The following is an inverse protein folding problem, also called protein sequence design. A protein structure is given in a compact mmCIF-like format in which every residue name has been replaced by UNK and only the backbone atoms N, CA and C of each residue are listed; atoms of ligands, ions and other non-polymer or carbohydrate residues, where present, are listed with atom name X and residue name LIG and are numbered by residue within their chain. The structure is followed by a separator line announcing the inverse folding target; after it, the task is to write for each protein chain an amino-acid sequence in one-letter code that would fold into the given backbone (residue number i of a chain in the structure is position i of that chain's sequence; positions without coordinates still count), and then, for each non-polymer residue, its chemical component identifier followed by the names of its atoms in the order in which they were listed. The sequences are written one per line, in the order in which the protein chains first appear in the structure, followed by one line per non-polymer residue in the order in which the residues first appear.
data_IF_966159986662
#
_entry.id   IF_966159986662
#
_cell.length_a   1.000
_cell.length_b   1.000
_cell.length_c   1.000
_cell.angle_alpha   90.00
_cell.angle_beta   90.00
_cell.angle_gamma   90.00
#
_symmetry.space_group_name_H-M   'P 1'
#
loop_
_entity.id
_entity.type
_entity.pdbx_description
1 polymer ?
#
# COMPACT_ATOMS: atom_id res chain seq x y z
N UNK A 1 -2.19 -5.64 -25.07
CA UNK A 1 -3.66 -6.62 -24.59
C UNK A 1 -3.39 -6.86 -23.54
N UNK A 2 -4.17 -7.46 -22.76
CA UNK A 2 -3.85 -7.19 -21.27
C UNK A 2 -3.86 -9.25 -21.26
N UNK A 3 -3.20 -9.93 -20.37
CA UNK A 3 -2.99 -11.07 -20.48
C UNK A 3 -4.60 -11.75 -20.14
N UNK A 4 -3.90 -12.95 -20.60
CA UNK A 4 -5.48 -14.29 -21.04
C UNK A 4 -5.33 -15.33 -19.86
N UNK A 5 -3.92 -15.17 -19.09
CA UNK A 5 -3.82 -16.11 -17.58
C UNK A 5 -3.20 -15.72 -16.58
N UNK A 6 -3.58 -16.50 -15.27
CA UNK A 6 -2.81 -15.41 -14.28
C UNK A 6 -1.17 -15.54 -14.44
N UNK A 7 -0.52 -15.20 -13.56
CA UNK A 7 1.00 -15.33 -13.38
C UNK A 7 1.16 -15.69 -12.05
N UNK A 8 1.42 -16.85 -12.16
CA UNK A 8 1.88 -17.39 -10.98
C UNK A 8 3.19 -17.13 -10.07
N UNK A 9 4.06 -16.59 -10.71
CA UNK A 9 5.27 -16.01 -10.61
C UNK A 9 4.93 -14.94 -9.56
N UNK A 10 3.86 -14.04 -10.06
CA UNK A 10 3.72 -12.44 -9.44
C UNK A 10 2.97 -13.07 -8.16
N UNK A 11 1.80 -13.51 -8.02
CA UNK A 11 1.34 -14.40 -7.05
C UNK A 11 1.62 -14.48 -5.90
N UNK A 12 3.15 -15.88 -6.09
CA UNK A 12 3.85 -16.19 -5.13
C UNK A 12 5.05 -14.98 -4.48
N UNK A 13 5.33 -14.30 -5.68
CA UNK A 13 6.19 -12.98 -4.42
C UNK A 13 5.31 -12.15 -3.80
N UNK A 14 3.94 -11.61 -4.28
CA UNK A 14 2.96 -10.91 -3.01
C UNK A 14 2.54 -11.46 -2.38
N UNK A 15 2.75 -13.13 -2.10
CA UNK A 15 2.18 -14.33 -0.76
C UNK A 15 3.46 -13.69 0.43
N UNK A 16 4.40 -12.89 -0.11
CA UNK A 16 5.78 -11.88 0.58
C UNK A 16 5.09 -10.52 1.62
N UNK A 17 4.06 -9.74 0.89
CA UNK A 17 3.02 -9.09 1.34
C UNK A 17 2.92 -9.45 3.28
N UNK A 18 4.07 -8.33 3.91
CA UNK A 18 3.73 -8.48 5.87
C UNK A 18 2.05 -7.84 6.14
N UNK A 19 1.49 -7.67 5.23
CA UNK A 19 0.20 -6.99 5.27
C UNK A 19 -0.97 -7.67 4.63
N UNK A 20 -1.99 -7.87 5.16
CA UNK A 20 -3.23 -8.01 4.31
C UNK A 20 -3.50 -8.05 2.96
N UNK A 21 -3.78 -8.87 1.85
CA UNK A 21 -4.11 -9.19 0.75
C UNK A 21 -5.49 -9.45 0.50
N UNK A 22 -6.20 -8.71 -0.21
CA UNK A 22 -7.77 -9.73 -0.68
C UNK A 22 -7.80 -10.90 -0.51
N UNK A 23 -7.05 -11.29 -1.50
CA UNK A 23 -6.83 -12.42 -2.14
C UNK A 23 -8.52 -13.06 -2.48
N UNK A 24 -8.60 -12.75 -3.99
CA UNK A 24 -9.80 -12.87 -4.80
C UNK A 24 -9.37 -13.16 -6.52
N UNK A 25 -10.42 -13.69 -6.77
CA UNK A 25 -9.83 -13.99 -8.57
C UNK A 25 -9.59 -12.58 -9.35
N UNK A 26 -10.53 -11.61 -8.91
CA UNK A 26 -10.10 -10.32 -9.79
C UNK A 26 -8.59 -9.51 -8.95
N UNK A 27 -8.56 -9.70 -8.13
CA UNK A 27 -7.30 -9.30 -7.47
C UNK A 27 -6.32 -9.70 -7.79
N UNK A 28 -5.87 -11.45 -8.19
CA UNK A 28 -5.29 -12.29 -8.84
C UNK A 28 -5.12 -11.56 -10.44
N UNK A 29 -6.13 -11.58 -10.99
CA UNK A 29 -6.69 -11.54 -12.47
C UNK A 29 -5.29 -9.54 -12.42
N UNK A 30 -5.73 -8.76 -11.55
CA UNK A 30 -5.08 -7.33 -12.08
C UNK A 30 -3.71 -7.28 -11.92
N UNK A 31 -2.99 -8.38 -10.49
CA UNK A 31 -1.33 -8.70 -10.23
C UNK A 31 -0.81 -9.34 -11.52
N UNK A 32 -1.80 -10.27 -11.93
CA UNK A 32 -1.17 -10.72 -13.18
C UNK A 32 -1.18 -9.82 -14.68
N UNK A 33 -1.96 -9.15 -14.46
CA UNK A 33 -2.21 -8.07 -15.67
C UNK A 33 -3.22 -8.61 -16.34
N UNK A 34 -4.37 -9.09 -16.45
CA UNK A 34 -5.23 -9.47 -16.97
C UNK A 34 -6.40 -8.38 -16.99
N UNK A 35 -7.60 -8.25 -17.70
CA UNK A 35 -9.01 -7.83 -17.15
C UNK A 35 -9.26 -8.11 -15.98
N UNK A 36 -9.67 -6.92 -15.10
CA UNK A 36 -10.34 -7.53 -14.15
C UNK A 36 -10.79 -6.33 -13.58
N UNK A 37 -12.36 -6.54 -12.41
CA UNK A 37 -13.16 -5.40 -12.48
C UNK A 37 -13.07 -5.28 -10.93
N UNK A 38 -12.69 -4.36 -10.12
CA UNK A 38 -12.99 -3.95 -8.48
C UNK A 38 -13.98 -4.32 -8.11
N UNK A 39 -15.05 -3.78 -8.91
CA UNK A 39 -16.56 -3.67 -8.33
C UNK A 39 -17.54 -5.65 -8.28
N UNK A 40 -16.62 -6.59 -8.85
CA UNK A 40 -16.91 -7.69 -9.21
C UNK A 40 -16.48 -8.38 -7.89
N UNK A 41 -15.38 -7.64 -6.77
CA UNK A 41 -15.04 -8.54 -5.68
C UNK A 41 -15.66 -7.41 -4.76
N UNK A 42 -16.41 -8.17 -3.21
CA UNK A 42 -16.53 -7.52 -2.40
C UNK A 42 -15.11 -7.19 -1.96
N UNK A 43 -14.70 -8.28 -1.33
CA UNK A 43 -13.38 -8.24 -0.73
C UNK A 43 -12.43 -6.88 -1.25
N UNK A 44 -12.46 -6.88 -2.42
CA UNK A 44 -11.31 -5.80 -2.96
C UNK A 44 -11.68 -4.20 -2.46
N UNK A 45 -13.19 -4.52 -2.87
CA UNK A 45 -13.74 -2.97 -2.42
C UNK A 45 -13.69 -2.62 -0.70
N UNK A 46 -14.04 -3.38 0.08
CA UNK A 46 -13.60 -3.50 1.48
C UNK A 46 -12.27 -3.42 2.20
N UNK A 47 -11.84 -3.97 1.18
CA UNK A 47 -9.78 -3.47 1.52
C UNK A 47 -9.46 -2.76 0.91
N UNK A 48 -9.64 -1.91 -0.21
CA UNK A 48 -9.52 -0.74 -1.15
C UNK A 48 -10.52 0.42 -0.22
N UNK A 49 -11.14 0.38 0.89
CA UNK A 49 -12.03 1.63 1.82
C UNK A 49 -10.91 1.51 3.17
N UNK A 50 -10.31 0.19 3.39
CA UNK A 50 -9.74 0.06 4.65
C UNK A 50 -8.49 1.41 4.14
N UNK A 51 -7.80 0.48 2.90
CA UNK A 51 -6.37 1.61 2.46
C UNK A 51 -6.73 2.99 2.34
N UNK A 52 -7.73 3.66 2.19
CA UNK A 52 -8.48 4.81 1.68
C UNK A 52 -8.88 5.46 3.37
N UNK A 53 -9.08 4.89 4.44
CA UNK A 53 -8.90 5.32 6.14
C UNK A 53 -7.22 5.40 6.57
N UNK A 54 -6.82 4.64 5.93
CA UNK A 54 -4.90 4.50 6.75
C UNK A 54 -4.54 5.75 5.63
N UNK A 55 -5.26 5.78 3.99
CA UNK A 55 -4.24 6.70 3.95
C UNK A 55 -4.46 8.08 4.51
N UNK A 56 -5.71 8.25 4.49
CA UNK A 56 -5.97 9.46 4.96
C UNK A 56 -5.22 9.95 6.45
N UNK A 57 -4.70 8.97 7.11
CA UNK A 57 -4.14 9.38 8.64
C UNK A 57 -2.68 9.52 8.54
N UNK A 58 -2.24 8.94 7.43
CA UNK A 58 -0.70 9.22 6.56
C UNK A 58 -0.50 10.40 6.34
N UNK A 59 -1.64 10.82 5.52
CA UNK A 59 -1.46 12.40 5.06
C UNK A 59 -1.85 13.48 5.98
N UNK A 60 -2.28 12.90 7.13
CA UNK A 60 -2.95 14.01 8.25
C UNK A 60 -2.03 15.17 8.23
N UNK A 61 -2.30 16.70 8.38
CA UNK A 61 -1.53 17.57 8.05
C UNK A 61 -1.31 18.41 9.65
N UNK A 62 -1.99 17.95 10.36
CA UNK A 62 -2.17 18.28 11.96
C UNK A 62 -0.85 18.16 12.63
N UNK A 63 -0.37 19.42 12.91
CA UNK A 63 0.85 19.55 14.32
C UNK A 63 0.10 19.76 15.51
N UNK A 64 0.20 19.63 16.48
CA UNK A 64 -0.29 19.18 17.87
C UNK A 64 0.80 19.79 17.92
N UNK A 65 0.69 20.78 19.70
CA UNK A 65 1.45 21.34 20.43
C UNK A 65 2.55 20.51 21.01
N UNK A 66 4.19 20.75 21.28
CA UNK A 66 4.91 19.94 21.56
C UNK A 66 5.05 18.81 20.53
N UNK A 67 4.84 18.91 19.19
CA UNK A 67 5.18 17.85 18.37
C UNK A 67 7.16 18.37 17.31
N UNK A 68 7.59 17.59 17.20
CA UNK A 68 8.86 17.33 16.91
C UNK A 68 8.38 16.92 15.31
N UNK A 69 9.40 17.05 14.17
CA UNK A 69 9.82 16.80 12.69
C UNK A 69 9.67 14.98 13.41
N UNK A 70 10.74 14.87 14.11
CA UNK A 70 10.98 12.81 14.15
C UNK A 70 9.30 12.68 14.70
N UNK A 71 8.68 13.41 15.66
CA UNK A 71 7.44 12.84 16.07
C UNK A 71 6.29 12.49 14.95
N UNK A 72 6.28 13.62 14.18
CA UNK A 72 5.58 13.41 13.12
C UNK A 72 6.20 12.35 11.83
N UNK A 73 7.39 12.47 11.77
CA UNK A 73 7.66 11.05 11.19
C UNK A 73 7.55 10.10 11.26
N UNK A 74 7.83 9.49 12.27
CA UNK A 74 7.26 8.52 13.45
C UNK A 74 5.82 8.05 13.24
N UNK A 75 4.68 8.85 13.46
CA UNK A 75 3.55 9.11 13.27
C UNK A 75 3.08 8.61 11.82
N UNK A 76 2.94 8.98 10.84
CA UNK A 76 3.29 8.97 9.65
C UNK A 76 4.16 7.74 9.03
N UNK A 77 4.96 7.23 9.27
CA UNK A 77 5.76 5.67 9.06
C UNK A 77 5.25 4.77 9.86
N UNK A 78 4.59 4.79 10.81
CA UNK A 78 4.00 3.75 11.82
C UNK A 78 2.66 3.33 11.14
N UNK A 79 1.82 4.41 10.19
CA UNK A 79 0.58 4.19 9.13
C UNK A 79 1.10 3.69 8.27
N UNK A 80 2.39 3.75 7.75
CA UNK A 80 3.08 3.35 6.18
C UNK A 80 3.50 1.95 6.52
N UNK A 81 3.91 1.32 7.43
CA UNK A 81 4.22 -0.18 8.04
C UNK A 81 2.92 -0.92 7.79
N UNK A 82 1.73 -0.39 8.11
CA UNK A 82 0.50 -0.77 7.85
C UNK A 82 -0.41 -1.29 6.54
N UNK A 83 0.52 -0.59 5.51
CA UNK A 83 -0.28 -0.18 4.41
C UNK A 83 0.37 -0.81 2.79
N UNK A 84 1.72 -0.52 3.18
CA UNK A 84 2.64 -1.43 2.42
C UNK A 84 3.25 -2.73 2.32
N UNK A 85 2.89 -3.73 1.38
CA UNK A 85 3.38 -4.94 1.22
C UNK A 85 5.23 -5.26 1.97
N UNK A 86 5.63 -4.27 1.65
CA UNK A 86 7.04 -4.42 2.52
C UNK A 86 7.80 -3.54 2.46
N UNK A 87 8.25 -3.12 3.86
CA UNK A 87 9.02 -1.42 4.26
C UNK A 87 9.99 -1.98 4.58
N UNK A 88 11.38 -1.34 3.95
CA UNK A 88 12.39 -2.01 4.35
C UNK A 88 13.19 -0.63 5.80
N UNK A 89 13.98 -0.68 6.13
CA UNK A 89 14.82 -0.04 7.18
C UNK A 89 15.30 1.44 6.32
N UNK A 90 15.22 1.94 7.43
CA UNK A 90 15.62 4.01 7.09
C UNK A 90 14.66 4.56 6.17
N UNK A 91 13.71 3.93 5.95
CA UNK A 91 12.53 4.49 4.50
C UNK A 91 11.88 6.07 5.10
N UNK A 92 11.72 6.82 4.24
CA UNK A 92 11.52 8.16 4.61
C UNK A 92 10.49 8.23 3.36
N UNK A 93 8.95 8.68 3.25
CA UNK A 93 7.71 9.11 2.60
C UNK A 93 7.17 10.29 3.12
N UNK A 94 7.55 11.48 2.61
CA UNK A 94 6.96 12.47 2.51
C UNK A 94 5.60 12.76 2.29
N UNK A 95 4.42 12.95 3.35
CA UNK A 95 2.79 13.29 2.57
C UNK A 95 2.66 14.90 1.52
N UNK A 96 1.61 14.67 1.11
CA UNK A 96 0.77 13.78 1.13
C UNK A 96 1.63 12.21 -0.21
N UNK A 97 0.88 11.23 0.28
CA UNK A 97 1.22 10.16 -0.93
C UNK A 97 0.02 9.75 -1.45
N UNK A 98 0.01 8.80 -2.81
CA UNK A 98 -1.45 8.07 -2.93
C UNK A 98 -1.24 6.84 -3.35
N UNK A 99 -2.16 5.88 -2.98
CA UNK A 99 -2.04 4.36 -3.45
C UNK A 99 -3.39 3.76 -3.49
N UNK A 100 -3.52 2.48 -3.40
CA UNK A 100 -5.15 2.25 -3.29
C UNK A 100 -5.13 0.66 -2.92
N UNK A 101 -3.74 0.42 -2.92
CA UNK A 101 -3.91 -1.06 -2.89
C UNK A 101 -2.44 -1.68 -1.56
N UNK A 102 -1.65 -0.89 -2.00
CA UNK A 102 -0.23 -0.82 -0.69
C UNK A 102 0.39 -2.07 -0.90
N UNK A 103 -0.34 -3.09 -0.91
CA UNK A 103 -0.16 -4.39 -0.34
C UNK A 103 0.86 -5.27 -1.53
N UNK A 104 0.66 -4.54 -2.81
CA UNK A 104 1.95 -5.11 -3.96
C UNK A 104 2.94 -3.96 -4.17
N UNK A 105 3.13 -3.02 -3.11
CA UNK A 105 4.41 -2.64 -3.69
C UNK A 105 5.34 -2.70 -1.98
N UNK A 106 6.58 -3.23 -2.83
CA UNK A 106 7.59 -3.61 -1.64
C UNK A 106 8.38 -2.31 -1.74
N UNK A 107 9.10 -2.17 -0.97
CA UNK A 107 10.25 -0.69 -0.83
C UNK A 107 11.66 -1.57 0.14
N UNK A 108 12.52 -1.04 -0.61
CA UNK A 108 13.97 -1.42 -0.16
C UNK A 108 14.04 -0.62 0.95
N UNK A 109 15.39 -1.07 1.54
CA UNK A 109 16.22 -0.01 2.62
C UNK A 109 16.68 1.48 2.28
N UNK A 110 16.70 2.28 2.92
CA UNK A 110 17.33 3.80 2.85
C UNK A 110 16.61 4.33 1.70
N UNK A 111 15.34 4.37 0.92
CA UNK A 111 14.15 5.14 0.28
C UNK A 111 13.71 6.26 0.60
N UNK A 112 14.25 7.19 -0.26
CA UNK A 112 13.32 7.99 0.54
C UNK A 112 12.51 8.82 -0.76
N UNK A 113 10.85 8.99 -0.55
CA UNK A 113 10.40 9.53 -1.60
C UNK A 113 9.80 11.12 -1.28
N UNK A 114 9.70 12.03 -2.02
CA UNK A 114 9.53 13.43 -1.19
C UNK A 114 8.32 13.63 -1.50
N UNK A 115 7.91 14.50 -1.31
CA UNK A 115 6.65 14.94 -1.90
C UNK A 115 6.14 16.00 -3.35
N UNK A 116 7.33 16.05 -3.95
CA UNK A 116 7.67 16.15 -5.61
C UNK A 116 9.01 16.17 -5.99
#
# INVERSE_FOLDING_TARGET
MAASSKNLERIAELRQSEVPVPWCDEFEKMISGMNFNTGNSQEMMVYKLATKKKLLSFNDESIPDGSTLASLKSRRMEVAKEMFGKLGQDVTIEPPFFLLWGCNIFIGNSVYMNRE
#
